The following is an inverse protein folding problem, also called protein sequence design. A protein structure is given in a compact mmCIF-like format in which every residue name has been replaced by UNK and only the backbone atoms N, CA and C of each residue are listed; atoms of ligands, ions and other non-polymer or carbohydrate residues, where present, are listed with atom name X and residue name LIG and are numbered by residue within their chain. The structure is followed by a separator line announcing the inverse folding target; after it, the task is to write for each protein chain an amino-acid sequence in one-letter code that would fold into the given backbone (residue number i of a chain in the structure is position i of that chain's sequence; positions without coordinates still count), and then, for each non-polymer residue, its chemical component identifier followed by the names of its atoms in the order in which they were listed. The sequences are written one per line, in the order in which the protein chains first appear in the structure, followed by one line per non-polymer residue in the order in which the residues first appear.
data_IF_723275706705
#
_entry.id   IF_723275706705
#
_cell.length_a   1.000
_cell.length_b   1.000
_cell.length_c   1.000
_cell.angle_alpha   90.00
_cell.angle_beta   90.00
_cell.angle_gamma   90.00
#
_symmetry.space_group_name_H-M   'P 1'
#
loop_
_entity.id
_entity.type
_entity.pdbx_description
1 polymer ?
#
# COMPACT_ATOMS: atom_id res chain seq x y z
N UNK A 1 -14.13 2.93 -0.54
CA UNK A 1 -12.55 2.99 -0.92
C UNK A 1 -11.45 2.84 0.06
N UNK A 2 -10.61 2.00 0.29
CA UNK A 2 -9.42 1.67 1.24
C UNK A 2 -7.77 2.64 0.56
N UNK A 3 -7.72 3.52 1.50
CA UNK A 3 -6.21 4.36 0.47
C UNK A 3 -5.29 3.61 1.97
N UNK A 4 -4.25 3.03 1.30
CA UNK A 4 -3.27 2.38 2.02
C UNK A 4 -1.89 3.73 2.27
N UNK A 5 -1.70 4.31 2.98
CA UNK A 5 -0.53 4.91 3.55
C UNK A 5 1.01 4.35 3.62
N UNK A 6 1.50 4.91 2.60
CA UNK A 6 3.48 4.37 2.07
C UNK A 6 4.14 5.01 1.81
N UNK A 7 5.14 4.49 2.78
CA UNK A 7 6.40 5.71 2.36
C UNK A 7 8.02 5.22 3.71
N UNK A 8 8.68 5.47 3.27
CA UNK A 8 9.87 4.88 4.22
C UNK A 8 9.82 5.45 5.43
N UNK A 9 10.37 4.87 6.34
CA UNK A 9 10.96 5.24 7.94
C UNK A 9 10.60 6.44 8.28
N UNK A 10 10.10 7.55 9.20
CA UNK A 10 10.30 8.41 9.44
C UNK A 10 10.45 9.68 8.12
N UNK A 11 9.35 9.44 7.03
CA UNK A 11 8.59 10.49 6.51
C UNK A 11 7.73 11.25 7.00
N UNK A 12 6.80 10.65 7.83
CA UNK A 12 5.96 11.36 8.60
C UNK A 12 4.16 10.86 8.66
N UNK A 13 4.38 9.40 7.89
CA UNK A 13 2.92 9.24 7.37
C UNK A 13 2.05 9.12 8.53
N UNK A 14 2.22 8.63 9.96
CA UNK A 14 1.61 8.81 11.31
C UNK A 14 0.80 10.25 11.64
N UNK A 15 1.90 11.37 11.23
CA UNK A 15 1.21 12.67 11.18
C UNK A 15 0.69 12.90 10.50
N UNK A 16 0.64 12.89 8.98
CA UNK A 16 -0.27 12.71 7.90
C UNK A 16 -1.68 12.26 7.58
N UNK A 17 -1.84 11.09 8.37
CA UNK A 17 -2.51 10.11 9.34
C UNK A 17 -3.82 10.92 10.12
N UNK A 18 -3.13 10.96 10.88
CA UNK A 18 -3.63 12.02 12.06
C UNK A 18 -3.96 13.61 11.85
N UNK A 19 -3.92 14.18 11.12
CA UNK A 19 -3.53 15.21 9.89
C UNK A 19 -5.55 15.28 9.22
N UNK A 20 -4.97 14.23 8.53
CA UNK A 20 -6.59 14.02 7.17
C UNK A 20 -7.54 13.53 8.59
N UNK A 21 -7.27 12.77 9.32
CA UNK A 21 -8.38 12.03 10.19
C UNK A 21 -8.99 12.53 11.33
N UNK A 22 -8.03 13.85 11.62
CA UNK A 22 -8.30 13.85 13.29
C UNK A 22 -8.08 13.63 14.63
N UNK A 23 -7.68 12.09 13.96
CA UNK A 23 -7.31 11.11 14.94
C UNK A 23 -6.00 11.62 15.55
N UNK A 24 -5.72 11.32 17.29
CA UNK A 24 -4.71 11.78 17.78
C UNK A 24 -4.09 10.04 18.20
N UNK A 25 -3.24 9.66 17.05
CA UNK A 25 -2.41 8.38 17.16
C UNK A 25 -0.95 8.97 17.50
N UNK A 26 -0.64 7.75 18.43
CA UNK A 26 0.47 8.17 18.90
C UNK A 26 2.23 7.91 17.69
N UNK A 27 2.62 9.02 17.18
CA UNK A 27 3.61 9.58 16.18
C UNK A 27 4.85 8.55 16.56
N UNK A 28 5.27 7.27 15.98
CA UNK A 28 6.60 6.75 16.48
C UNK A 28 6.41 5.65 17.27
N UNK A 29 5.20 5.10 17.70
CA UNK A 29 4.92 3.63 18.36
C UNK A 29 4.83 2.32 17.49
N UNK A 30 5.79 1.66 17.44
CA UNK A 30 5.65 0.13 17.09
C UNK A 30 5.61 -0.55 18.42
N UNK A 31 4.16 -0.94 17.95
CA UNK A 31 3.59 -2.16 19.14
C UNK A 31 4.90 -3.15 18.94
N UNK A 32 5.41 -3.15 20.57
CA UNK A 32 5.81 -4.14 20.72
C UNK A 32 5.78 -5.29 20.15
N UNK A 33 6.61 -6.42 20.31
CA UNK A 33 6.20 -7.70 19.49
C UNK A 33 5.66 -8.56 18.34
N UNK A 34 6.68 -7.44 17.32
CA UNK A 34 6.64 -8.35 15.93
C UNK A 34 5.36 -7.92 14.89
N UNK A 35 4.22 -7.37 15.80
CA UNK A 35 2.84 -7.22 14.67
C UNK A 35 2.98 -5.59 14.64
N UNK A 36 2.77 -5.95 13.18
CA UNK A 36 2.61 -4.58 12.15
C UNK A 36 0.78 -3.82 12.88
N UNK A 37 1.29 -3.03 13.54
CA UNK A 37 0.24 -2.10 13.34
C UNK A 37 -0.82 -1.13 12.42
N UNK A 38 -2.02 -1.88 11.95
CA UNK A 38 -2.65 -1.38 11.02
C UNK A 38 -3.60 -0.21 11.62
N UNK A 39 -3.42 1.06 11.63
CA UNK A 39 -4.91 1.98 11.87
C UNK A 39 -5.63 2.29 10.98
N UNK A 40 -6.64 2.29 10.66
CA UNK A 40 -7.71 2.78 9.88
C UNK A 40 -8.60 3.89 10.94
N UNK A 41 -8.74 4.92 9.79
CA UNK A 41 -9.84 5.79 10.23
C UNK A 41 -10.52 6.30 8.76
N UNK A 42 -11.64 6.65 9.25
CA UNK A 42 -12.74 6.90 7.95
C UNK A 42 -13.06 8.61 8.09
N UNK A 43 -12.81 9.43 6.56
CA UNK A 43 -13.20 10.98 6.60
C UNK A 43 -14.02 11.05 5.66
N UNK A 44 -15.11 12.05 5.82
CA UNK A 44 -16.23 12.25 4.83
C UNK A 44 -15.27 13.18 3.96
N UNK A 45 -15.93 13.38 2.45
CA UNK A 45 -15.12 13.85 1.24
C UNK A 45 -15.53 14.85 1.34
N UNK A 46 -15.14 16.44 1.15
CA UNK A 46 -15.74 17.78 1.73
C UNK A 46 -16.00 17.80 -0.29
N UNK A 47 -17.80 18.06 -0.69
CA UNK A 47 -18.08 18.34 -1.72
C UNK A 47 -19.07 19.56 -2.03
N UNK A 48 -19.12 20.65 -2.16
CA UNK A 48 -19.46 21.85 -2.10
C UNK A 48 -21.22 21.37 -2.94
N UNK A 49 -20.77 20.71 -3.83
CA UNK A 49 -22.23 20.52 -4.47
C UNK A 49 -23.12 19.76 -4.22
N UNK A 50 -22.54 18.48 -2.81
CA UNK A 50 -23.58 18.23 -1.96
C UNK A 50 -24.30 18.80 -1.08
N UNK A 51 -23.41 20.07 -0.81
CA UNK A 51 -23.36 21.36 0.06
C UNK A 51 -24.46 22.31 -0.21
N UNK A 52 -24.60 21.79 -1.42
CA UNK A 52 -25.65 23.06 -2.05
C UNK A 52 -27.08 22.33 -2.38
N UNK A 53 -26.98 21.37 -2.79
CA UNK A 53 -27.80 20.38 -3.47
C UNK A 53 -28.64 19.93 -1.38
N UNK A 54 -28.06 20.21 -0.39
CA UNK A 54 -28.55 19.72 0.60
C UNK A 54 -29.28 21.28 1.51
N UNK A 55 -28.15 22.13 1.15
CA UNK A 55 -29.21 23.66 0.98
C UNK A 55 -30.83 23.91 0.15
N UNK A 56 -30.47 23.48 -0.78
CA UNK A 56 -31.53 23.70 -1.64
C UNK A 56 -32.77 22.67 -1.45
N UNK A 57 -32.93 21.67 -1.15
CA UNK A 57 -33.51 20.52 -0.58
C UNK A 57 -33.86 20.22 1.13
N UNK A 58 -33.35 20.60 1.70
CA UNK A 58 -33.01 20.23 3.13
C UNK A 58 -33.10 18.90 3.29
N UNK A 59 -32.77 18.50 3.37
CA UNK A 59 -33.03 16.77 3.58
C UNK A 59 -33.17 16.53 5.33
N UNK A 60 -33.46 15.52 5.80
CA UNK A 60 -32.96 15.18 7.51
C UNK A 60 -31.62 15.01 7.37
N UNK A 61 -31.12 14.46 6.91
CA UNK A 61 -29.41 14.35 6.53
C UNK A 61 -28.56 13.98 5.49
N UNK A 62 -28.20 15.07 5.90
CA UNK A 62 -26.42 14.90 4.39
C UNK A 62 -25.72 13.87 4.33
N UNK A 63 -25.80 12.99 3.46
CA UNK A 63 -24.46 12.32 3.69
C UNK A 63 -23.23 12.68 2.64
N UNK A 64 -21.97 12.64 3.40
CA UNK A 64 -21.57 12.68 1.89
C UNK A 64 -20.52 11.11 1.64
N UNK A 65 -20.04 11.21 0.51
CA UNK A 65 -18.87 10.03 0.66
C UNK A 65 -17.97 10.33 1.41
N UNK A 66 -17.16 8.92 1.76
CA UNK A 66 -16.47 8.31 2.78
C UNK A 66 -15.11 7.65 2.18
N UNK A 67 -14.12 7.97 2.68
CA UNK A 67 -12.67 7.33 2.02
C UNK A 67 -12.09 6.70 3.48
N UNK A 68 -11.53 5.21 3.44
CA UNK A 68 -11.01 4.90 4.86
C UNK A 68 -9.44 5.06 4.77
N UNK A 69 -8.64 5.34 5.50
CA UNK A 69 -7.29 5.17 5.07
C UNK A 69 -6.47 4.38 6.15
N UNK A 70 -5.79 3.66 5.49
CA UNK A 70 -4.76 2.82 6.49
C UNK A 70 -3.33 3.33 6.65
N UNK A 71 -3.02 3.79 8.09
CA UNK A 71 -1.76 3.96 8.44
C UNK A 71 -1.62 2.28 9.11
N UNK A 72 -0.32 1.82 7.81
CA UNK A 72 0.21 0.83 7.94
C UNK A 72 1.57 1.06 8.65
N UNK A 73 1.80 0.69 9.48
CA UNK A 73 3.22 0.68 10.27
C UNK A 73 4.40 -0.21 9.58
N UNK A 74 5.32 1.05 9.71
CA UNK A 74 6.85 1.15 8.74
C UNK A 74 7.34 -0.12 8.56
N UNK A 75 8.05 -0.53 7.49
CA UNK A 75 8.87 -1.45 7.35
C UNK A 75 9.76 -1.35 8.33
N UNK A 76 10.00 -2.80 9.41
CA UNK A 76 10.77 -3.06 10.55
C UNK A 76 12.36 -3.21 9.81
N UNK A 77 13.03 -2.21 10.21
CA UNK A 77 14.65 -2.30 10.16
C UNK A 77 15.22 -2.01 9.19
N UNK A 78 16.26 -3.06 9.56
CA UNK A 78 17.87 -2.85 8.20
C UNK A 78 17.23 -3.82 7.08
N UNK A 79 16.52 -4.65 6.51
CA UNK A 79 15.94 -5.78 5.99
C UNK A 79 15.17 -5.22 5.21
N UNK A 80 15.47 -4.72 3.96
CA UNK A 80 14.62 -4.13 2.73
C UNK A 80 13.33 -4.63 2.41
N UNK A 81 12.94 -5.56 3.63
CA UNK A 81 11.79 -6.44 2.76
C UNK A 81 10.17 -6.37 3.32
N UNK A 82 9.53 -5.83 3.07
CA UNK A 82 8.01 -5.56 3.28
C UNK A 82 7.99 -6.91 3.98
N UNK A 83 7.25 -6.93 5.27
CA UNK A 83 6.94 -8.29 5.91
C UNK A 83 5.66 -8.99 5.44
N UNK A 84 5.25 -10.33 5.15
CA UNK A 84 4.13 -11.26 4.55
C UNK A 84 3.14 -10.07 5.30
N UNK A 85 2.85 -10.17 6.62
CA UNK A 85 1.46 -9.41 7.19
C UNK A 85 1.34 -8.00 6.65
N UNK A 86 2.42 -7.04 6.21
CA UNK A 86 2.34 -5.45 5.80
C UNK A 86 1.53 -5.95 4.34
N UNK A 87 2.13 -6.80 3.32
CA UNK A 87 1.89 -7.12 2.34
C UNK A 87 0.58 -7.53 1.95
N UNK A 88 -0.20 -8.07 2.76
CA UNK A 88 -1.26 -8.47 3.03
C UNK A 88 -1.81 -7.28 3.75
N UNK A 89 -1.99 -6.54 4.61
CA UNK A 89 -2.19 -5.23 4.91
C UNK A 89 -3.06 -4.05 3.43
N UNK A 90 -1.69 -3.99 2.68
CA UNK A 90 -1.85 -3.41 1.39
C UNK A 90 -2.32 -3.85 0.37
N UNK A 91 -2.52 -5.15 0.30
CA UNK A 91 -3.27 -6.35 -1.06
C UNK A 91 -4.85 -5.86 -0.81
N UNK A 92 -5.26 -5.59 0.52
CA UNK A 92 -7.04 -4.86 0.97
C UNK A 92 -7.41 -3.56 0.82
N UNK A 93 -5.91 -2.93 0.23
CA UNK A 93 -6.25 -1.37 -0.34
C UNK A 93 -6.39 -1.35 -1.26
N UNK A 94 -7.48 -0.40 -2.06
CA UNK A 94 -7.53 0.05 -3.57
C UNK A 94 -6.51 1.09 -4.36
N UNK A 95 -6.23 2.01 -3.54
CA UNK A 95 -5.02 2.74 -3.67
C UNK A 95 -3.88 3.27 -2.64
N UNK A 96 -2.64 3.42 -3.15
CA UNK A 96 -1.56 4.17 -2.47
C UNK A 96 -1.55 5.36 -2.14
N UNK A 97 -1.09 5.93 -1.11
CA UNK A 97 -1.01 7.40 -0.77
C UNK A 97 0.84 7.77 -0.84
N UNK A 98 1.64 7.75 -1.11
CA UNK A 98 2.70 7.69 -1.28
C UNK A 98 3.71 8.80 -0.45
N UNK A 99 4.30 8.51 0.78
CA UNK A 99 4.32 9.86 1.44
C UNK A 99 6.19 9.79 1.41
N UNK A 100 6.58 10.61 0.85
CA UNK A 100 7.84 11.03 0.78
C UNK A 100 8.48 12.41 1.67
N UNK A 101 9.96 12.17 2.00
CA UNK A 101 10.18 12.98 2.69
C UNK A 101 11.24 14.17 2.27
N UNK A 102 10.49 15.34 2.07
CA UNK A 102 11.17 16.26 1.50
C UNK A 102 11.44 17.44 2.40
N UNK A 103 12.19 17.12 3.86
CA UNK A 103 12.20 17.93 5.20
C UNK A 103 13.18 17.76 5.45
N UNK A 104 14.36 18.59 5.96
CA UNK A 104 15.51 18.31 7.08
C UNK A 104 14.99 18.44 8.32
N UNK A 105 15.41 17.81 9.12
CA UNK A 105 14.90 17.24 10.84
C UNK A 105 15.92 17.07 11.55
N UNK A 106 16.95 17.70 12.43
CA UNK A 106 17.91 16.99 13.26
C UNK A 106 17.92 16.22 14.60
N UNK A 107 16.06 16.73 14.79
CA UNK A 107 16.14 15.17 15.72
C UNK A 107 15.18 14.04 15.27
N UNK A 108 15.50 13.58 13.77
CA UNK A 108 14.83 12.75 13.32
C UNK A 108 15.59 12.74 11.69
N UNK A 109 17.05 12.03 11.62
CA UNK A 109 17.85 12.15 11.01
C UNK A 109 17.27 11.43 10.17
N UNK A 110 17.68 11.56 8.75
CA UNK A 110 17.45 10.30 7.50
C UNK A 110 17.95 9.22 7.88
N UNK A 111 17.33 7.99 7.44
CA UNK A 111 17.43 7.02 7.24
C UNK A 111 19.38 6.79 6.95
N UNK A 112 19.40 7.01 5.72
CA UNK A 112 20.28 7.21 4.82
C UNK A 112 20.94 8.40 5.07
N UNK A 113 20.76 8.95 5.94
CA UNK A 113 21.70 10.09 6.11
C UNK A 113 21.81 11.94 5.03
N UNK A 114 20.85 11.30 3.93
CA UNK A 114 21.01 12.57 3.32
C UNK A 114 19.55 12.20 2.32
N UNK A 115 18.99 13.14 2.78
CA UNK A 115 17.76 13.67 1.92
C UNK A 115 17.43 13.77 0.24
N UNK A 116 17.04 12.67 -0.15
CA UNK A 116 16.43 12.26 -1.95
C UNK A 116 15.06 11.65 -2.29
N UNK A 117 14.25 12.54 -2.46
CA UNK A 117 13.05 12.44 -2.67
C UNK A 117 12.85 11.13 -3.66
N UNK A 118 13.95 11.74 -4.92
CA UNK A 118 13.59 10.36 -6.12
C UNK A 118 13.99 9.28 -5.64
N UNK A 119 15.50 8.96 -5.21
CA UNK A 119 15.73 7.99 -4.52
C UNK A 119 14.61 7.03 -3.63
N UNK A 120 14.42 7.69 -2.51
CA UNK A 120 13.33 7.45 -1.99
C UNK A 120 12.44 6.42 -2.04
N UNK A 121 11.64 7.54 -3.20
CA UNK A 121 10.42 6.63 -3.88
C UNK A 121 10.93 5.72 -4.63
N UNK A 122 12.10 5.52 -5.41
CA UNK A 122 12.21 4.71 -6.47
C UNK A 122 12.77 3.30 -5.69
N UNK A 123 13.36 3.41 -3.98
CA UNK A 123 13.65 2.42 -3.21
C UNK A 123 12.01 1.67 -3.03
N UNK A 124 10.94 2.17 -2.70
CA UNK A 124 10.04 1.86 -2.14
C UNK A 124 9.20 1.25 -3.88
N UNK A 125 9.52 1.71 -4.41
CA UNK A 125 8.77 1.03 -5.86
C UNK A 125 9.48 -0.02 -5.90
N UNK A 126 10.91 0.05 -6.23
CA UNK A 126 11.70 -1.34 -6.53
C UNK A 126 11.30 -2.58 -5.38
N UNK A 127 11.26 -2.13 -3.87
CA UNK A 127 11.03 -3.33 -3.36
C UNK A 127 9.09 -3.95 -3.12
N UNK A 128 8.13 -2.97 -3.81
CA UNK A 128 7.18 -3.40 -5.16
C UNK A 128 7.38 -3.81 -5.86
N UNK A 129 7.71 -3.86 -6.83
CA UNK A 129 7.85 -4.42 -7.52
C UNK A 129 8.88 -5.94 -7.83
N UNK A 130 9.62 -5.74 -6.74
CA UNK A 130 10.13 -7.12 -5.87
C UNK A 130 9.13 -8.47 -5.64
N UNK A 131 8.67 -7.67 -4.90
CA UNK A 131 7.25 -8.66 -3.97
C UNK A 131 5.98 -9.18 -5.54
N UNK A 132 5.65 -8.17 -6.23
CA UNK A 132 5.31 -8.99 -7.34
C UNK A 132 5.69 -9.90 -8.23
N UNK A 133 7.02 -9.51 -8.37
CA UNK A 133 7.68 -10.44 -9.09
C UNK A 133 8.00 -11.81 -8.02
N UNK A 134 8.18 -11.81 -6.91
CA UNK A 134 7.69 -13.05 -6.07
C UNK A 134 6.43 -13.80 -6.29
N UNK A 135 5.74 -12.93 -6.08
CA UNK A 135 4.21 -13.17 -6.14
C UNK A 135 4.23 -14.05 -7.52
N UNK A 136 4.35 -13.58 -8.83
CA UNK A 136 4.63 -14.61 -10.36
C UNK A 136 4.99 -15.47 -10.22
N UNK A 137 6.22 -15.44 -9.79
CA UNK A 137 7.16 -16.65 -9.50
C UNK A 137 6.78 -17.76 -9.00
N UNK A 138 6.01 -18.06 -8.01
CA UNK A 138 5.51 -18.82 -7.19
C UNK A 138 4.16 -19.25 -7.67
N UNK A 139 3.35 -18.16 -8.32
CA UNK A 139 2.40 -18.56 -9.71
C UNK A 139 2.61 -19.62 -10.67
N UNK A 140 3.38 -19.21 -11.50
CA UNK A 140 3.90 -19.98 -12.28
C UNK A 140 4.11 -20.79 -11.95
N UNK A 141 5.88 -21.35 -10.80
CA UNK A 141 5.46 -22.90 -10.15
C UNK A 141 4.42 -23.62 -10.22
N UNK A 142 3.50 -23.04 -9.70
CA UNK A 142 2.12 -23.56 -9.42
C UNK A 142 1.77 -24.33 -10.53
N UNK A 143 1.45 -23.31 -11.51
CA UNK A 143 0.62 -23.47 -12.85
C UNK A 143 1.58 -24.57 -13.85
N UNK A 144 2.98 -24.72 -13.73
CA UNK A 144 3.57 -25.72 -14.26
C UNK A 144 3.33 -26.79 -13.91
N UNK A 145 3.50 -27.33 -12.60
CA UNK A 145 2.65 -28.34 -11.40
C UNK A 145 1.45 -29.12 -12.17
N UNK A 146 0.59 -27.80 -11.96
CA UNK A 146 -0.89 -28.39 -12.58
C UNK A 146 -0.61 -28.74 -14.02
N UNK A 147 -0.04 -28.20 -15.24
CA UNK A 147 -0.27 -28.33 -16.00
C UNK A 147 0.77 -29.45 -16.83
N UNK A 148 1.36 -30.54 -15.87
CA UNK A 148 2.20 -31.71 -15.90
C UNK A 148 1.34 -32.42 -15.19
N UNK A 149 0.59 -32.34 -14.03
CA UNK A 149 0.13 -33.35 -13.06
C UNK A 149 -1.81 -33.43 -13.36
N UNK A 150 -2.00 -32.63 -13.91
CA UNK A 150 -3.31 -32.87 -14.50
C UNK A 150 -4.39 -32.63 -13.30
N UNK A 151 -4.25 -30.99 -12.88
CA UNK A 151 -5.28 -30.61 -11.65
C UNK A 151 -6.72 -30.49 -11.61
N UNK A 152 -7.18 -31.68 -12.71
CA UNK A 152 -8.66 -31.09 -12.54
C UNK A 152 -9.30 -30.10 -13.25
N UNK A 153 -8.85 -28.94 -13.40
CA UNK A 153 -8.73 -28.01 -14.16
C UNK A 153 -8.90 -28.47 -15.60
N UNK A 154 -9.43 -27.28 -16.54
CA UNK A 154 -9.41 -26.84 -17.63
C UNK A 154 -8.42 -26.80 -18.18
N UNK A 155 -6.93 -27.68 -18.97
CA UNK A 155 -5.92 -27.49 -19.56
C UNK A 155 -5.95 -25.94 -20.05
N UNK A 156 -7.05 -25.45 -20.98
CA UNK A 156 -7.15 -24.26 -21.80
C UNK A 156 -7.21 -23.35 -20.80
N UNK A 157 -7.14 -23.15 -19.69
CA UNK A 157 -7.41 -22.51 -18.62
C UNK A 157 -6.29 -22.06 -18.02
N UNK A 158 -5.49 -23.46 -17.69
CA UNK A 158 -4.14 -23.04 -17.34
C UNK A 158 -3.22 -22.30 -18.24
N UNK A 159 -3.68 -22.97 -19.33
CA UNK A 159 -2.22 -22.58 -20.79
C UNK A 159 -2.33 -21.13 -20.55
N UNK A 160 -3.59 -20.59 -20.67
CA UNK A 160 -4.08 -18.92 -20.81
C UNK A 160 -3.43 -17.92 -19.74
N UNK A 161 -3.71 -18.65 -18.21
CA UNK A 161 -3.33 -18.09 -17.24
C UNK A 161 -1.53 -18.42 -17.16
N UNK A 162 -1.03 -19.37 -17.52
CA UNK A 162 0.37 -19.10 -17.74
C UNK A 162 0.83 -18.33 -18.67
N UNK A 163 0.64 -18.16 -19.51
CA UNK A 163 1.20 -17.70 -20.83
C UNK A 163 1.35 -15.85 -20.13
N UNK A 164 -0.52 -15.59 -19.29
CA UNK A 164 -0.46 -14.24 -19.11
C UNK A 164 0.25 -13.80 -17.81
N UNK A 165 0.92 -15.10 -17.00
CA UNK A 165 1.57 -14.71 -15.92
C UNK A 165 3.43 -14.66 -16.37
N UNK A 166 3.57 -15.60 -17.87
CA UNK A 166 4.89 -15.67 -18.28
C UNK A 166 5.16 -13.92 -18.54
N UNK A 167 4.35 -13.68 -18.98
CA UNK A 167 4.58 -12.17 -19.93
C UNK A 167 4.46 -11.18 -18.58
N UNK A 168 3.47 -11.01 -17.86
CA UNK A 168 4.01 -10.48 -16.48
C UNK A 168 5.34 -10.38 -15.79
N UNK A 169 5.93 -11.79 -15.44
CA UNK A 169 7.40 -11.85 -14.91
C UNK A 169 8.42 -11.02 -16.06
N UNK A 170 7.65 -11.39 -17.57
CA UNK A 170 9.00 -10.48 -18.40
C UNK A 170 9.02 -9.33 -18.20
N UNK A 171 7.58 -8.43 -17.89
CA UNK A 171 7.54 -7.23 -17.46
C UNK A 171 8.66 -6.91 -16.16
N UNK A 172 8.22 -7.39 -15.33
CA UNK A 172 8.40 -6.95 -14.07
C UNK A 172 10.44 -7.30 -14.31
N UNK A 173 10.86 -8.18 -14.67
CA UNK A 173 11.89 -8.60 -14.75
C UNK A 173 12.93 -7.30 -15.68
N UNK A 174 12.03 -6.57 -16.35
CA UNK A 174 12.87 -5.46 -17.15
C UNK A 174 12.64 -4.06 -15.91
N UNK A 175 11.89 -3.92 -14.91
CA UNK A 175 11.98 -3.37 -14.16
C UNK A 175 11.24 -1.94 -14.66
N UNK A 176 10.01 -2.39 -15.28
CA UNK A 176 8.67 -1.81 -15.85
C UNK A 176 9.16 -1.42 -17.21
#
# INVERSE_FOLDING_TARGET
MKIGIIGLPQCGKTTLCNALTGADLPVGKMLGGGRVAVTSATVSVPDERVDWLATLYKPAKTTHAQVTFLDIGGVQGSKSSFSGPLLNALAQTDAFLHVVRSFANDLVPHPLLSIDAARDVQALDDELLLNDLLVVERRLEKLGDERRKGAGRDKAEIEREHELFTRLHTMLNNGA
#
